data_IF_626568970590
#
_entry.id   IF_626568970590
#
_cell.length_a   1.000
_cell.length_b   1.000
_cell.length_c   1.000
_cell.angle_alpha   90.00
_cell.angle_beta   90.00
_cell.angle_gamma   90.00
#
_symmetry.space_group_name_H-M   'P 1'
#
loop_
_entity.id
_entity.type
_entity.pdbx_description
1 polymer ?
#
# COMPACT_ATOMS: atom_id res chain seq x y z
N UNK A 1 18.55 16.45 20.81
CA UNK A 1 18.54 16.15 19.31
C UNK A 1 18.18 14.66 19.00
N UNK A 2 17.45 14.45 18.09
CA UNK A 2 16.94 13.29 17.75
C UNK A 2 17.54 12.59 16.44
N UNK A 3 17.59 11.28 16.54
CA UNK A 3 17.98 10.46 15.29
C UNK A 3 16.95 10.47 14.22
N UNK A 4 17.23 9.73 13.29
CA UNK A 4 16.17 9.57 12.37
C UNK A 4 16.92 8.55 11.68
N UNK A 5 15.97 6.86 11.52
CA UNK A 5 16.37 6.21 10.32
C UNK A 5 15.51 6.06 9.39
N UNK A 6 16.08 6.08 7.90
CA UNK A 6 15.58 6.31 6.49
C UNK A 6 15.72 4.87 6.38
N UNK A 7 14.08 3.89 5.84
CA UNK A 7 13.74 2.93 5.63
C UNK A 7 13.17 3.03 4.58
N UNK A 8 13.25 1.69 3.39
CA UNK A 8 12.47 2.02 1.50
C UNK A 8 12.12 0.58 1.85
N UNK A 9 10.47 0.43 1.30
CA UNK A 9 9.68 -0.28 1.28
C UNK A 9 8.79 -0.50 -0.16
N UNK A 10 8.17 -1.31 -0.29
CA UNK A 10 6.77 -1.32 -1.19
C UNK A 10 5.56 -1.65 -1.01
N UNK A 11 4.86 -0.80 -1.37
CA UNK A 11 3.47 -1.23 -0.71
C UNK A 11 2.56 -1.75 -1.69
N UNK A 12 3.42 -2.29 -2.73
CA UNK A 12 2.56 -3.21 -3.60
C UNK A 12 4.00 -4.27 -4.68
N UNK A 13 3.52 -5.44 -4.58
CA UNK A 13 2.06 -5.93 -5.14
C UNK A 13 1.52 -6.19 -4.23
N UNK A 14 0.72 -6.36 -4.38
CA UNK A 14 -0.54 -7.08 -3.12
C UNK A 14 -0.17 -8.01 -2.22
N UNK A 15 1.13 -8.20 -1.47
CA UNK A 15 1.25 -9.11 -0.71
C UNK A 15 0.35 -9.83 0.54
N UNK A 16 -0.81 -9.36 0.62
CA UNK A 16 -1.69 -9.80 0.92
C UNK A 16 -2.92 -10.56 0.67
N UNK A 17 -2.29 -10.91 -0.60
CA UNK A 17 -3.50 -11.63 -1.31
C UNK A 17 -2.72 -13.45 -1.41
N UNK A 18 -3.29 -14.26 -1.51
CA UNK A 18 -2.41 -15.64 -1.87
C UNK A 18 -2.04 -15.40 -2.80
N UNK A 19 -1.00 -16.57 -3.17
CA UNK A 19 0.32 -16.51 -4.46
C UNK A 19 -0.42 -16.91 -5.84
N UNK A 20 -1.35 -17.89 -5.43
CA UNK A 20 -2.55 -17.58 -6.80
C UNK A 20 -2.93 -16.66 -7.40
N UNK A 21 -3.23 -15.38 -6.12
CA UNK A 21 -4.09 -14.44 -6.96
C UNK A 21 -2.81 -13.13 -7.44
N UNK A 22 -1.61 -13.38 -7.31
CA UNK A 22 -0.72 -12.20 -7.20
C UNK A 22 -0.43 -12.05 -8.95
N UNK A 23 -0.73 -13.08 -10.04
CA UNK A 23 -0.67 -12.90 -11.21
C UNK A 23 -2.16 -12.18 -11.94
N UNK A 24 -2.95 -11.82 -11.35
CA UNK A 24 -4.23 -11.91 -11.27
C UNK A 24 -4.39 -10.47 -12.23
N UNK A 25 -3.52 -9.80 -11.66
CA UNK A 25 -3.23 -8.06 -12.64
C UNK A 25 -3.01 -8.27 -14.09
N UNK A 26 -1.74 -9.51 -13.96
CA UNK A 26 -1.69 -9.40 -15.22
C UNK A 26 -2.52 -10.23 -16.10
N UNK A 27 -3.09 -11.26 -15.49
CA UNK A 27 -4.49 -11.94 -16.10
C UNK A 27 -6.13 -10.80 -16.59
N UNK A 28 -5.85 -9.58 -15.77
CA UNK A 28 -6.93 -8.78 -16.15
C UNK A 28 -6.34 -7.98 -17.34
N UNK A 29 -5.43 -7.32 -17.31
CA UNK A 29 -4.94 -6.96 -18.26
C UNK A 29 -4.63 -7.73 -19.97
N UNK A 30 -4.47 -8.87 -19.87
CA UNK A 30 -4.17 -9.36 -21.34
C UNK A 30 -5.74 -9.86 -21.55
N UNK A 31 -7.00 -9.15 -20.71
CA UNK A 31 -8.24 -9.33 -21.19
C UNK A 31 -8.63 -8.12 -21.50
N UNK A 32 -8.05 -6.68 -21.62
CA UNK A 32 -8.06 -5.14 -22.26
C UNK A 32 -7.84 -5.14 -23.74
N UNK A 33 -8.66 -4.62 -24.46
CA UNK A 33 -8.65 -4.29 -25.51
C UNK A 33 -7.96 -3.75 -26.23
N UNK A 34 -7.16 -2.68 -25.17
CA UNK A 34 -6.18 -1.53 -24.92
C UNK A 34 -4.45 -2.33 -25.68
N UNK A 35 -4.50 -3.65 -24.51
CA UNK A 35 -3.44 -4.01 -24.99
C UNK A 35 -3.21 -4.85 -26.55
N UNK A 36 -2.31 -4.84 -27.56
CA UNK A 36 -2.54 -5.53 -28.83
C UNK A 36 -2.03 -6.50 -28.68
N UNK A 37 -2.36 -7.39 -29.63
CA UNK A 37 -3.42 -9.04 -30.14
C UNK A 37 -2.20 -9.74 -29.65
N UNK A 38 -0.97 -9.07 -30.19
CA UNK A 38 0.59 -9.65 -30.49
C UNK A 38 1.21 -10.03 -29.14
N UNK A 39 0.98 -8.59 -28.26
CA UNK A 39 1.74 -8.47 -26.72
C UNK A 39 0.58 -9.53 -25.88
N UNK A 40 -0.49 -10.18 -26.43
CA UNK A 40 -1.16 -10.98 -25.65
C UNK A 40 -0.45 -12.67 -25.77
N UNK A 41 0.12 -12.31 -27.10
CA UNK A 41 0.80 -14.11 -27.52
C UNK A 41 1.83 -14.40 -26.91
N UNK A 42 1.68 -15.71 -25.78
CA UNK A 42 2.95 -15.49 -25.28
C UNK A 42 4.27 -16.05 -25.77
N UNK A 43 4.26 -16.09 -26.95
CA UNK A 43 5.15 -16.29 -28.25
C UNK A 43 6.57 -15.23 -28.49
N UNK A 44 5.40 -13.87 -27.97
CA UNK A 44 6.18 -13.04 -28.45
C UNK A 44 6.63 -12.04 -26.64
N UNK A 45 6.03 -13.09 -25.75
CA UNK A 45 6.68 -12.58 -24.36
C UNK A 45 8.25 -12.35 -24.41
N UNK A 46 8.86 -11.59 -23.34
CA UNK A 46 9.93 -11.85 -23.01
C UNK A 46 10.61 -13.01 -22.57
N UNK A 47 11.67 -13.48 -22.54
CA UNK A 47 12.26 -15.21 -22.06
C UNK A 47 11.83 -14.97 -20.72
N UNK A 48 11.98 -14.08 -19.56
CA UNK A 48 11.88 -13.83 -18.27
C UNK A 48 10.66 -13.79 -18.00
N UNK A 49 9.52 -13.36 -18.57
CA UNK A 49 7.68 -13.59 -18.13
C UNK A 49 7.73 -14.91 -18.76
N UNK A 50 8.43 -15.61 -19.32
CA UNK A 50 7.71 -16.83 -20.04
C UNK A 50 8.47 -17.25 -19.29
N UNK A 51 9.59 -17.85 -18.49
CA UNK A 51 10.07 -18.12 -17.56
C UNK A 51 9.27 -18.31 -16.24
N UNK A 52 8.69 -17.04 -16.02
CA UNK A 52 8.26 -16.67 -14.54
C UNK A 52 6.81 -17.16 -14.65
N UNK A 53 6.02 -16.90 -15.73
CA UNK A 53 4.55 -16.73 -15.84
C UNK A 53 4.37 -18.46 -16.76
N UNK A 54 5.05 -18.96 -17.50
CA UNK A 54 4.75 -20.29 -18.49
C UNK A 54 4.24 -19.72 -19.61
N UNK A 55 3.89 -20.20 -20.02
CA UNK A 55 3.22 -19.87 -21.35
C UNK A 55 1.40 -19.92 -21.46
N UNK A 56 1.05 -20.60 -20.54
CA UNK A 56 -0.49 -20.74 -19.82
C UNK A 56 -0.63 -20.00 -18.13
N UNK A 57 0.03 -19.64 -17.84
CA UNK A 57 0.63 -19.41 -16.41
C UNK A 57 0.74 -20.48 -15.57
N UNK A 58 1.06 -21.47 -15.81
CA UNK A 58 1.19 -22.60 -15.17
C UNK A 58 2.12 -22.51 -13.72
N UNK A 59 3.24 -21.60 -14.45
CA UNK A 59 4.25 -21.25 -13.31
C UNK A 59 4.54 -19.73 -12.74
N UNK A 60 3.25 -19.38 -12.58
CA UNK A 60 2.61 -17.99 -12.16
C UNK A 60 2.94 -18.23 -10.50
N UNK A 61 2.38 -19.05 -10.14
CA UNK A 61 1.72 -19.18 -8.64
C UNK A 61 3.35 -19.69 -7.99
N UNK A 62 4.00 -20.27 -8.60
CA UNK A 62 5.25 -20.70 -8.15
C UNK A 62 6.61 -19.75 -8.29
N UNK A 63 6.32 -18.64 -8.95
CA UNK A 63 7.58 -17.71 -9.01
C UNK A 63 6.93 -16.31 -8.14
N UNK A 64 4.91 -16.48 -7.84
CA UNK A 64 4.64 -15.54 -6.84
C UNK A 64 5.27 -15.84 -5.53
N UNK A 65 5.48 -17.11 -4.93
CA UNK A 65 5.89 -17.77 -3.91
C UNK A 65 6.94 -17.22 -3.61
N UNK A 66 8.55 -17.59 -4.51
CA UNK A 66 9.79 -16.63 -4.56
C UNK A 66 9.95 -15.77 -4.60
N UNK A 67 8.92 -14.77 -5.64
CA UNK A 67 8.77 -13.32 -5.22
C UNK A 67 8.66 -12.68 -3.77
N UNK A 68 7.22 -13.48 -3.68
CA UNK A 68 7.20 -13.06 -1.91
C UNK A 68 7.94 -13.31 -0.78
N UNK A 69 8.52 -14.36 -0.65
CA UNK A 69 9.77 -15.13 0.41
C UNK A 69 10.90 -13.77 0.12
N UNK A 70 11.48 -13.39 -0.92
CA UNK A 70 12.39 -12.49 -1.34
C UNK A 70 11.69 -10.83 -0.91
N UNK A 71 10.54 -10.44 -0.99
CA UNK A 71 10.25 -9.46 -0.99
C UNK A 71 9.65 -8.77 1.59
N UNK A 72 9.02 -10.19 1.14
CA UNK A 72 8.62 -10.22 2.78
C UNK A 72 9.83 -10.40 3.55
N UNK A 73 10.77 -11.05 3.00
CA UNK A 73 12.66 -11.44 3.82
C UNK A 73 12.80 -10.27 3.49
N UNK A 74 12.68 -9.13 2.80
CA UNK A 74 13.64 -7.72 3.09
C UNK A 74 12.78 -7.09 3.89
N UNK A 75 11.05 -6.61 4.11
CA UNK A 75 10.67 -6.85 4.88
C UNK A 75 10.42 -7.27 6.85
N UNK A 76 11.17 -8.46 6.59
CA UNK A 76 11.53 -8.99 8.11
C UNK A 76 12.83 -8.06 8.17
N UNK A 77 13.73 -8.28 7.91
CA UNK A 77 15.20 -6.88 7.86
C UNK A 77 14.53 -5.42 8.57
N UNK A 78 14.01 -5.29 7.47
CA UNK A 78 13.03 -3.32 7.94
C UNK A 78 12.45 -3.38 9.27
N UNK A 79 12.20 -4.58 9.48
CA UNK A 79 11.39 -4.75 10.96
C UNK A 79 12.09 -4.70 11.75
N UNK A 80 13.07 -5.50 11.70
CA UNK A 80 14.29 -5.76 12.88
C UNK A 80 15.39 -4.54 12.93
N UNK A 81 15.66 -4.03 12.10
CA UNK A 81 16.20 -2.19 12.22
C UNK A 81 14.98 -1.44 12.67
N UNK A 82 13.95 -1.52 12.09
CA UNK A 82 13.02 -0.40 13.03
C UNK A 82 13.07 -1.02 14.42
N UNK A 83 12.94 -2.30 14.95
CA UNK A 83 12.60 -2.35 16.38
C UNK A 83 13.53 -2.39 17.22
N UNK A 84 15.07 -2.70 16.79
CA UNK A 84 16.63 -2.00 16.96
C UNK A 84 16.76 -1.00 17.31
N UNK A 85 15.94 0.31 16.17
CA UNK A 85 16.06 1.43 16.60
C UNK A 85 15.18 1.87 17.48
N UNK A 86 14.13 1.92 17.80
CA UNK A 86 13.30 1.77 18.62
C UNK A 86 12.68 3.12 18.17
N UNK A 87 11.79 3.49 17.37
CA UNK A 87 11.23 5.13 16.78
C UNK A 87 10.02 5.25 17.50
N UNK A 88 10.24 6.61 18.85
CA UNK A 88 8.54 6.95 18.93
C UNK A 88 7.96 7.11 18.13
N UNK A 89 8.04 7.25 16.88
CA UNK A 89 7.14 7.09 16.08
C UNK A 89 7.78 7.10 13.78
N UNK A 90 6.83 6.55 13.10
CA UNK A 90 7.10 6.48 12.19
C UNK A 90 6.46 7.77 11.29
N UNK A 91 7.48 8.28 10.54
CA UNK A 91 6.55 8.80 9.38
C UNK A 91 6.70 8.27 7.90
N UNK A 92 5.18 8.04 7.49
CA UNK A 92 5.07 6.97 6.11
C UNK A 92 5.07 8.46 4.93
N UNK A 93 5.68 8.45 4.05
CA UNK A 93 5.21 9.19 3.19
C UNK A 93 4.59 8.10 2.07
N UNK A 94 3.09 8.34 1.32
CA UNK A 94 2.60 7.54 0.93
C UNK A 94 1.93 8.12 -0.30
N UNK A 95 1.38 7.59 -1.08
CA UNK A 95 0.07 7.74 -2.25
C UNK A 95 -1.31 7.53 -1.57
N UNK A 96 -2.15 7.96 -1.98
CA UNK A 96 -3.87 8.05 -2.06
C UNK A 96 -4.13 7.61 -3.51
N UNK A 97 -4.34 6.82 -4.11
CA UNK A 97 -4.86 6.32 -5.02
C UNK A 97 -6.20 6.05 -5.73
N UNK A 98 -7.03 7.56 -5.26
CA UNK A 98 -8.31 7.61 -5.21
C UNK A 98 -8.83 7.48 -4.21
N UNK A 99 -8.57 7.06 -3.05
CA UNK A 99 -9.34 6.47 -2.05
C UNK A 99 -10.02 7.76 -0.83
N UNK A 100 -9.24 8.22 -0.54
CA UNK A 100 -9.76 9.44 0.42
C UNK A 100 -9.91 10.71 -0.55
N UNK A 101 -8.58 11.09 -1.60
CA UNK A 101 -8.77 12.38 -2.17
C UNK A 101 -9.25 12.26 -3.25
N UNK A 102 -10.81 13.20 -3.50
CA UNK A 102 -11.44 13.17 -4.66
C UNK A 102 -11.36 14.38 -5.10
N UNK A 103 -12.64 14.41 -6.04
CA UNK A 103 -12.82 16.00 -7.19
C UNK A 103 -12.68 17.36 -6.44
N UNK A 104 -13.22 16.81 -4.83
CA UNK A 104 -13.29 18.35 -3.85
C UNK A 104 -12.16 18.50 -3.49
N UNK A 105 -11.17 17.52 -3.34
CA UNK A 105 -10.13 18.28 -3.09
C UNK A 105 -9.11 17.29 -3.07
N UNK A 106 -7.96 17.72 -3.63
CA UNK A 106 -6.75 17.28 -4.51
C UNK A 106 -5.41 17.88 -4.29
N UNK A 107 -4.83 17.69 -2.63
CA UNK A 107 -3.77 18.05 -2.14
C UNK A 107 -2.69 17.79 -2.89
N UNK A 108 -1.51 18.46 -3.10
CA UNK A 108 0.12 17.48 -3.15
C UNK A 108 0.33 16.99 -2.42
N UNK A 109 0.40 17.46 -0.46
CA UNK A 109 0.81 17.05 0.31
C UNK A 109 -0.75 16.56 1.23
N UNK A 110 -0.39 16.07 2.16
CA UNK A 110 -0.94 15.96 3.43
C UNK A 110 -0.99 15.71 4.46
N UNK A 111 -0.84 15.98 5.69
CA UNK A 111 -0.88 15.55 6.81
C UNK A 111 -1.32 15.03 7.70
N UNK A 112 -1.81 13.67 8.49
CA UNK A 112 -3.28 13.33 8.70
C UNK A 112 -2.88 13.57 9.96
N UNK A 113 -3.70 13.73 10.87
CA UNK A 113 -3.72 14.51 12.85
C UNK A 113 -4.30 13.53 13.22
N UNK A 114 -4.34 12.11 13.76
CA UNK A 114 -5.26 11.53 14.16
C UNK A 114 -4.48 10.59 15.73
N UNK A 115 -5.46 10.43 16.90
CA UNK A 115 -4.47 9.52 17.87
C UNK A 115 -4.37 7.85 17.41
N UNK A 116 -5.29 7.67 16.63
CA UNK A 116 -5.48 6.50 15.97
C UNK A 116 -6.27 6.25 14.74
N UNK A 117 -6.03 5.10 13.93
CA UNK A 117 -7.07 4.34 12.49
C UNK A 117 -7.24 3.63 12.32
N UNK A 118 -8.41 3.34 12.62
CA UNK A 118 -9.41 1.82 12.39
C UNK A 118 -9.95 1.83 11.12
N UNK A 119 -9.12 0.49 10.70
CA UNK A 119 -9.00 0.51 9.07
C UNK A 119 -9.38 -0.90 8.72
N UNK A 120 -10.43 -1.04 7.81
CA UNK A 120 -11.23 -2.35 7.36
C UNK A 120 -9.88 -3.05 6.37
N UNK A 121 -9.00 -3.78 6.48
CA UNK A 121 -8.38 -3.77 4.94
C UNK A 121 -8.58 -4.94 3.79
N UNK A 122 -9.65 -5.39 4.68
CA UNK A 122 -10.20 -6.36 3.50
C UNK A 122 -11.55 -5.84 3.10
N UNK A 123 -12.24 -5.10 3.81
CA UNK A 123 -13.62 -4.71 3.06
C UNK A 123 -13.91 -4.26 2.08
N UNK A 124 -12.64 -4.20 0.57
CA UNK A 124 -12.38 -3.64 -0.43
C UNK A 124 -12.29 -4.42 -1.32
N UNK A 125 -12.02 -6.04 -0.99
CA UNK A 125 -11.20 -6.62 -1.87
C UNK A 125 -12.40 -7.34 -2.44
N UNK A 126 -12.81 -7.17 -3.43
CA UNK A 126 -14.06 -7.94 -3.87
C UNK A 126 -14.17 -9.26 -4.26
N UNK A 127 -14.42 -10.02 -3.50
CA UNK A 127 -15.48 -11.30 -3.91
C UNK A 127 -16.35 -11.46 -2.69
N UNK A 128 -18.03 -11.18 -2.66
CA UNK A 128 -18.38 -11.62 -1.64
C UNK A 128 -18.28 -13.02 -1.34
N UNK A 129 -17.36 -13.94 -0.57
CA UNK A 129 -17.45 -15.12 -0.55
C UNK A 129 -17.29 -15.38 0.66
N UNK A 130 -17.64 -16.23 1.66
CA UNK A 130 -17.68 -16.73 2.66
C UNK A 130 -15.94 -17.25 3.19
N UNK A 131 -15.27 -17.55 1.62
CA UNK A 131 -13.62 -17.52 2.68
C UNK A 131 -12.88 -16.17 2.56
N UNK A 132 -12.06 -16.14 3.76
CA UNK A 132 -10.93 -14.93 3.63
C UNK A 132 -10.02 -15.21 2.63
N UNK A 133 -9.90 -13.81 1.98
CA UNK A 133 -9.14 -13.86 0.23
C UNK A 133 -8.03 -13.16 0.81
N UNK A 134 -6.91 -13.22 1.95
CA UNK A 134 -6.58 -12.75 2.47
C UNK A 134 -5.13 -13.76 3.08
N UNK A 135 -3.64 -14.05 2.96
CA UNK A 135 -2.67 -14.24 3.07
C UNK A 135 -2.81 -15.18 5.12
N UNK A 136 -3.78 -13.80 5.75
CA UNK A 136 -3.46 -14.11 6.58
C UNK A 136 -4.72 -14.99 7.43
N UNK A 137 -5.22 -15.40 6.52
CA UNK A 137 -7.24 -15.68 6.76
C UNK A 137 -8.01 -15.33 7.48
N UNK A 138 -7.92 -13.77 7.34
CA UNK A 138 -8.15 -12.70 8.69
C UNK A 138 -9.89 -12.33 7.65
N UNK A 139 -11.10 -12.34 8.61
CA UNK A 139 -12.42 -11.97 8.60
C UNK A 139 -12.45 -10.75 7.16
N UNK A 140 -13.41 -10.86 6.55
CA UNK A 140 -13.69 -9.23 5.54
C UNK A 140 -13.88 -8.37 6.59
N UNK A 141 -14.14 -8.23 7.63
CA UNK A 141 -15.07 -7.34 8.68
C UNK A 141 -13.73 -7.09 9.30
N UNK A 142 -12.37 -7.40 9.56
CA UNK A 142 -11.44 -7.37 10.31
C UNK A 142 -11.15 -5.75 10.53
N UNK A 143 -11.25 -4.82 11.73
CA UNK A 143 -10.97 -3.49 11.69
C UNK A 143 -8.90 -4.00 12.35
N UNK A 144 -8.04 -3.55 11.38
CA UNK A 144 -7.01 -3.08 12.28
C UNK A 144 -7.01 -1.42 13.25
N UNK A 145 -6.57 -1.96 14.18
CA UNK A 145 -6.02 -0.53 15.03
C UNK A 145 -4.40 -0.07 14.75
N UNK A 146 -3.92 1.05 13.98
CA UNK A 146 -3.14 1.70 13.95
C UNK A 146 -3.18 3.05 14.99
N UNK A 147 -1.85 2.96 15.43
CA UNK A 147 -1.63 4.09 16.11
C UNK A 147 -1.01 5.05 15.92
N UNK A 148 -1.45 6.09 16.16
CA UNK A 148 -0.29 7.62 15.42
C UNK A 148 -0.25 8.65 16.52
N UNK A 149 0.66 9.66 16.18
CA UNK A 149 1.39 10.28 16.94
C UNK A 149 1.00 12.09 16.85
N UNK A 150 -0.48 11.90 17.45
CA UNK A 150 -0.74 13.37 16.74
C UNK A 150 -0.69 14.43 17.29
N UNK A 151 0.28 14.54 18.63
CA UNK A 151 1.50 15.59 19.00
C UNK A 151 2.74 16.04 17.88
N UNK A 152 2.65 15.06 16.99
CA UNK A 152 4.21 15.05 16.07
C UNK A 152 3.68 15.61 14.55
N UNK A 153 2.68 14.72 14.26
CA UNK A 153 1.95 15.46 13.06
C UNK A 153 1.42 16.69 13.35
N UNK A 154 0.90 17.26 14.44
CA UNK A 154 0.75 18.80 14.37
C UNK A 154 1.91 19.56 14.60
N UNK A 155 2.82 19.12 15.49
CA UNK A 155 4.32 19.93 15.23
C UNK A 155 4.77 19.80 14.06
N UNK A 156 4.88 19.06 13.15
CA UNK A 156 5.61 19.03 11.74
C UNK A 156 4.50 19.55 11.10
N UNK A 157 3.12 19.47 11.04
CA UNK A 157 2.88 20.20 10.22
C UNK A 157 3.01 21.93 10.40
N UNK A 158 2.47 22.32 11.83
CA UNK A 158 2.84 23.68 11.98
C UNK A 158 4.42 24.11 11.29
N UNK A 159 5.21 23.57 11.59
CA UNK A 159 6.95 23.79 11.58
C UNK A 159 7.18 24.11 9.49
N UNK A 160 6.19 23.39 8.74
CA UNK A 160 6.23 23.31 7.56
C UNK A 160 5.49 24.27 7.19
N UNK A 161 4.16 24.62 7.96
CA UNK A 161 3.67 25.91 7.47
C UNK A 161 4.23 26.99 8.09
N UNK A 162 5.33 27.18 8.91
CA UNK A 162 6.21 28.37 9.76
C UNK A 162 7.33 28.33 8.76
N UNK A 163 8.13 27.61 8.17
CA UNK A 163 8.65 27.46 7.03
C UNK A 163 8.66 27.68 5.48
N UNK A 164 7.01 28.13 5.20
CA UNK A 164 6.44 28.81 4.32
C UNK A 164 6.17 27.41 3.23
N UNK A 165 5.88 26.21 3.40
CA UNK A 165 5.52 25.59 2.74
C UNK A 165 4.37 25.51 2.95
N UNK A 166 2.99 24.74 1.60
CA UNK A 166 2.15 24.82 1.46
C UNK A 166 1.19 23.00 2.26
N UNK A 167 1.40 22.83 3.40
CA UNK A 167 0.94 22.00 4.05
C UNK A 167 -0.32 21.52 4.49
N UNK A 168 -1.18 21.17 3.37
CA UNK A 168 -2.57 20.65 4.42
C UNK A 168 -2.21 19.48 5.22
N UNK A 169 -3.12 19.79 6.18
CA UNK A 169 -3.18 18.92 7.29
C UNK A 169 -4.94 18.18 7.07
N UNK A 170 -4.71 17.06 7.48
CA UNK A 170 -6.45 16.40 8.22
C UNK A 170 -6.52 15.84 9.52
N UNK A 171 -7.67 16.37 10.48
CA UNK A 171 -8.04 15.37 11.38
C UNK A 171 -9.27 14.46 10.60
N UNK A 172 -9.44 13.67 10.01
CA UNK A 172 -9.99 13.14 9.90
C UNK A 172 -10.71 12.53 8.39
N UNK A 173 -10.31 11.28 7.74
CA UNK A 173 -10.83 10.76 6.35
C UNK A 173 -12.22 11.53 5.65
N UNK A 174 -12.66 11.98 4.68
CA UNK A 174 -13.58 12.20 4.07
C UNK A 174 -14.48 11.07 3.32
N UNK A 175 -13.88 10.67 2.00
CA UNK A 175 -14.05 9.72 1.17
C UNK A 175 -13.55 8.14 1.56
N UNK A 176 -12.46 8.22 2.50
CA UNK A 176 -12.26 6.89 3.23
C UNK A 176 -12.13 6.41 4.59
N UNK A 177 -12.51 5.44 4.92
CA UNK A 177 -12.44 5.02 6.40
C UNK A 177 -10.89 4.25 6.54
N UNK A 178 -10.12 5.08 7.76
CA UNK A 178 -9.17 4.59 8.15
C UNK A 178 -8.23 5.03 7.02
N UNK A 179 -7.11 3.93 6.64
CA UNK A 179 -5.83 4.29 6.13
C UNK A 179 -5.86 3.95 4.84
N UNK A 180 -5.07 5.26 3.64
CA UNK A 180 -5.28 4.68 2.32
C UNK A 180 -4.12 3.20 2.11
N UNK A 181 -4.40 2.42 1.03
CA UNK A 181 -3.55 1.51 0.70
C UNK A 181 -2.05 1.36 1.39
N UNK A 182 -1.57 2.40 0.72
CA UNK A 182 -0.23 2.86 0.60
C UNK A 182 0.42 2.51 2.39
N UNK A 183 -0.17 3.65 3.07
CA UNK A 183 -0.36 3.24 4.40
C UNK A 183 -0.20 1.94 4.94
N UNK A 184 -2.01 1.57 5.17
CA UNK A 184 -2.34 0.16 5.10
C UNK A 184 -1.43 -1.08 4.87
N UNK A 185 -1.10 -1.25 3.87
CA UNK A 185 -0.08 -2.31 3.02
C UNK A 185 1.17 -2.23 3.68
N UNK A 186 1.68 -1.09 3.98
CA UNK A 186 2.77 -0.79 4.43
C UNK A 186 3.05 -1.45 6.30
N UNK A 187 2.07 -0.97 6.85
CA UNK A 187 1.70 -1.36 8.39
C UNK A 187 1.51 -2.81 8.02
N UNK A 188 0.90 -3.28 7.38
CA UNK A 188 0.59 -4.65 7.33
C UNK A 188 1.73 -5.71 6.52
N UNK A 189 2.92 -5.23 5.94
CA UNK A 189 3.99 -5.98 5.64
C UNK A 189 5.09 -5.55 6.90
N UNK A 190 5.04 -4.53 7.49
CA UNK A 190 5.71 -4.55 8.87
C UNK A 190 5.19 -5.81 9.87
N UNK A 191 4.54 -6.07 9.74
CA UNK A 191 3.34 -6.82 10.55
C UNK A 191 2.80 -7.95 10.40
N UNK A 192 4.11 -8.73 8.92
CA UNK A 192 3.82 -9.81 8.22
C UNK A 192 3.66 -10.93 8.72
N UNK A 193 4.41 -11.33 10.29
CA UNK A 193 4.06 -12.69 10.39
C UNK A 193 3.57 -12.11 11.47
N UNK A 194 2.33 -11.66 12.06
CA UNK A 194 1.45 -11.00 13.14
C UNK A 194 1.71 -11.40 14.66
N UNK A 195 3.40 -10.73 14.85
CA UNK A 195 3.48 -10.67 16.16
C UNK A 195 3.64 -9.00 16.94
N UNK A 196 2.67 -8.35 15.74
CA UNK A 196 2.09 -6.76 16.21
C UNK A 196 2.67 -5.80 15.92
N UNK A 197 2.57 -4.94 15.79
CA UNK A 197 3.28 -3.61 15.21
C UNK A 197 2.93 -2.37 15.87
N UNK A 198 3.56 -1.82 17.51
CA UNK A 198 3.01 -1.33 18.26
C UNK A 198 3.43 0.14 18.10
N UNK A 199 4.44 0.56 17.27
CA UNK A 199 5.01 1.77 16.71
C UNK A 199 3.90 2.75 16.29
N UNK A 200 3.38 4.30 16.80
CA UNK A 200 2.72 4.74 15.81
C UNK A 200 3.23 5.50 14.83
N UNK A 201 2.28 5.64 13.98
CA UNK A 201 2.62 5.92 12.56
C UNK A 201 1.58 7.23 12.53
N UNK A 202 2.64 8.28 11.68
CA UNK A 202 1.96 9.58 11.20
C UNK A 202 1.48 9.41 9.78
N UNK A 203 0.87 9.23 9.12
CA UNK A 203 0.78 9.26 7.50
C UNK A 203 1.20 10.63 7.01
N UNK A 204 1.89 10.95 5.88
CA UNK A 204 2.08 11.77 5.19
C UNK A 204 1.99 11.45 3.76
N UNK A 205 0.44 11.86 3.17
CA UNK A 205 0.19 11.69 1.54
C UNK A 205 1.30 12.74 1.08
N UNK A 206 1.50 12.08 -0.41
CA UNK A 206 2.34 12.52 -1.43
C UNK A 206 1.55 12.46 -3.05
N UNK A 207 1.00 13.31 -3.48
CA UNK A 207 0.00 13.05 -4.67
C UNK A 207 1.10 12.40 -5.94
N UNK A 208 1.58 11.14 -5.85
CA UNK A 208 2.19 11.03 -7.03
C UNK A 208 1.71 10.81 -8.30
N UNK A 209 0.38 11.28 -8.45
CA UNK A 209 -0.08 11.38 -9.80
C UNK A 209 -0.92 12.60 -10.88
N UNK A 210 -0.36 13.72 -9.96
CA UNK A 210 -0.41 14.46 -10.38
C UNK A 210 -2.43 14.98 -10.49
N UNK A 211 -2.86 15.70 -12.12
CA UNK A 211 -4.14 15.79 -12.43
C UNK A 211 -4.83 14.29 -12.68
N UNK A 212 -3.97 13.09 -13.32
CA UNK A 212 -4.26 12.16 -13.73
C UNK A 212 -4.96 11.10 -12.12
N UNK A 213 -4.93 11.66 -11.12
CA UNK A 213 -5.49 11.02 -10.11
C UNK A 213 -7.17 10.89 -10.12
N UNK A 214 -7.85 12.23 -10.75
CA UNK A 214 -8.79 12.25 -11.06
C UNK A 214 -9.84 11.38 -12.16
N UNK A 215 -9.21 11.90 -13.39
CA UNK A 215 -9.50 10.92 -14.47
C UNK A 215 -9.43 9.38 -14.19
N UNK A 216 -8.09 9.05 -13.77
CA UNK A 216 -7.96 7.10 -13.62
C UNK A 216 -8.91 6.74 -12.34
N UNK A 217 -9.19 8.09 -11.54
CA UNK A 217 -10.13 7.35 -10.26
C UNK A 217 -9.20 6.40 -9.59
N UNK A 218 -7.83 6.02 -9.65
CA UNK A 218 -7.24 5.13 -8.97
C UNK A 218 -6.98 3.47 -9.45
N UNK A 219 -8.03 3.88 -10.85
CA UNK A 219 -7.93 2.68 -11.75
C UNK A 219 -6.44 2.54 -12.52
N UNK A 220 -6.35 1.70 -12.74
CA UNK A 220 -5.26 0.68 -13.59
C UNK A 220 -6.69 0.77 -15.00
N UNK A 221 -6.89 1.89 -15.82
CA UNK A 221 -7.62 1.96 -16.64
C UNK A 221 -7.01 1.49 -17.95
N UNK A 222 -6.67 0.32 -18.10
CA UNK A 222 -6.21 -0.32 -19.81
C UNK A 222 -7.27 -0.84 -19.84
#
# INVERSE_FOLDING_TARGET
MGDILCVGGSHHPGFGYPDEAMADILRRHLKSPQIPAEAKDPANWPPEMVEQFGLEGERATASAAVHRERVIGAYRKIRAEIDAFAPDFILIWGDDQYENFHEDLIPPFCIFVADQFETKPYARRGAATDAPSNIWTEPADTVAVTKSHASAAKYLARKLLEEGYAIPYSYKGLHHEGLAHAFMNTVNYLDYDRTGFGVPVVPFHVNCYGSAVVRNRGGDTL
#
